data_IF_917313253992
#
_entry.id   IF_917313253992
#
_cell.length_a   1.000
_cell.length_b   1.000
_cell.length_c   1.000
_cell.angle_alpha   90.00
_cell.angle_beta   90.00
_cell.angle_gamma   90.00
#
_symmetry.space_group_name_H-M   'P 1'
#
loop_
_entity.id
_entity.type
_entity.pdbx_description
1 polymer ?
#
# COMPACT_ATOMS: atom_id res chain seq x y z
N UNK A 1 -2.89 -24.88 -1.15
CA UNK A 1 -2.21 -24.64 0.38
C UNK A 1 -0.77 -23.92 -0.11
N UNK A 2 -0.56 -22.68 -0.86
CA UNK A 2 0.77 -22.46 -1.15
C UNK A 2 1.62 -22.23 0.39
N UNK A 3 2.51 -22.46 0.74
CA UNK A 3 2.86 -22.56 2.30
C UNK A 3 3.57 -20.91 2.03
N UNK A 4 3.17 -20.31 2.86
CA UNK A 4 4.01 -18.60 3.31
C UNK A 4 5.63 -18.71 3.46
N UNK A 5 5.98 -20.08 3.59
CA UNK A 5 7.38 -19.75 3.51
C UNK A 5 7.78 -19.51 1.89
N UNK A 6 7.30 -20.03 0.59
CA UNK A 6 7.70 -19.86 -0.48
C UNK A 6 7.42 -18.13 -1.42
N UNK A 7 6.57 -17.36 -0.62
CA UNK A 7 6.31 -15.72 -0.52
C UNK A 7 7.38 -15.10 0.20
N UNK A 8 7.64 -15.99 1.07
CA UNK A 8 8.91 -15.36 1.80
C UNK A 8 10.47 -15.54 1.62
N UNK A 9 10.57 -16.75 0.66
CA UNK A 9 11.65 -17.23 0.22
C UNK A 9 12.21 -16.58 -0.84
N UNK A 10 11.61 -15.81 -2.09
CA UNK A 10 12.03 -14.96 -3.16
C UNK A 10 11.92 -13.59 -2.94
N UNK A 11 11.10 -13.59 -1.90
CA UNK A 11 11.31 -11.66 -1.40
C UNK A 11 12.10 -11.02 -1.06
N UNK A 12 12.60 -12.12 0.39
CA UNK A 12 13.36 -12.48 0.94
C UNK A 12 14.78 -12.10 0.65
N UNK A 13 15.03 -12.80 -0.58
CA UNK A 13 16.30 -12.79 -1.54
C UNK A 13 16.24 -11.05 -2.17
N UNK A 14 15.48 -10.65 -2.77
CA UNK A 14 15.13 -9.25 -3.09
C UNK A 14 15.87 -8.48 -1.75
N UNK A 15 15.03 -8.45 -0.87
CA UNK A 15 14.74 -7.73 0.02
C UNK A 15 16.10 -7.54 1.26
N UNK A 16 16.71 -9.09 1.40
CA UNK A 16 18.22 -8.81 2.18
C UNK A 16 19.06 -8.17 1.67
N UNK A 17 19.34 -7.75 0.22
CA UNK A 17 20.43 -6.80 -0.02
C UNK A 17 19.74 -5.32 0.52
N UNK A 18 18.71 -5.24 1.07
CA UNK A 18 17.97 -3.99 1.42
C UNK A 18 17.42 -4.03 3.00
N UNK A 19 18.22 -4.22 4.01
CA UNK A 19 17.98 -4.72 5.09
C UNK A 19 16.25 -3.44 5.75
N UNK A 20 16.80 -2.38 5.42
CA UNK A 20 16.04 -1.27 5.79
C UNK A 20 14.49 -1.50 5.28
N UNK A 21 14.14 -2.07 4.09
CA UNK A 21 12.91 -2.67 3.13
C UNK A 21 12.53 -3.81 3.76
N UNK A 22 13.20 -4.53 3.94
CA UNK A 22 12.98 -6.08 4.74
C UNK A 22 12.07 -5.82 5.95
N UNK A 23 12.98 -4.72 6.72
CA UNK A 23 12.59 -4.22 7.89
C UNK A 23 10.78 -3.83 7.77
N UNK A 24 10.66 -2.66 6.82
CA UNK A 24 9.48 -1.86 6.35
C UNK A 24 8.42 -3.30 6.00
N UNK A 25 8.72 -3.93 4.62
CA UNK A 25 8.03 -4.96 4.65
C UNK A 25 7.28 -5.92 5.68
N UNK A 26 7.89 -6.28 6.74
CA UNK A 26 7.43 -7.28 8.01
C UNK A 26 6.99 -6.05 9.08
N UNK A 27 7.27 -4.78 9.28
CA UNK A 27 6.50 -4.13 9.87
C UNK A 27 5.46 -3.49 9.68
N UNK A 28 4.84 -3.64 7.97
CA UNK A 28 3.70 -3.40 7.26
C UNK A 28 2.97 -4.53 7.56
N UNK A 29 3.65 -5.55 7.35
CA UNK A 29 2.58 -7.29 7.87
C UNK A 29 2.44 -7.45 8.89
N UNK A 30 3.03 -7.12 9.99
CA UNK A 30 2.93 -7.13 11.45
C UNK A 30 1.67 -6.25 12.00
N UNK A 31 1.94 -4.84 11.65
CA UNK A 31 0.90 -3.94 11.80
C UNK A 31 -0.77 -4.23 10.88
N UNK A 32 -0.59 -4.50 9.47
CA UNK A 32 -1.74 -5.05 9.08
C UNK A 32 -2.52 -5.90 9.53
N UNK A 33 -1.66 -7.10 10.57
CA UNK A 33 -2.67 -8.19 11.04
C UNK A 33 -3.61 -7.76 12.73
N UNK A 34 -2.02 -6.42 13.26
CA UNK A 34 -2.75 -6.24 14.41
C UNK A 34 -3.62 -5.16 14.04
N UNK A 35 -3.87 -4.29 12.85
CA UNK A 35 -5.36 -3.37 12.58
C UNK A 35 -6.38 -4.37 12.62
N UNK A 36 -5.98 -5.43 11.49
CA UNK A 36 -7.33 -6.78 10.97
C UNK A 36 -7.69 -7.26 12.20
N UNK A 37 -6.88 -7.92 13.49
CA UNK A 37 -7.33 -7.90 14.57
C UNK A 37 -8.59 -7.29 15.33
N UNK A 38 -7.78 -5.77 15.22
CA UNK A 38 -8.52 -4.58 16.14
C UNK A 38 -9.92 -4.37 15.26
N UNK A 39 -10.13 -4.78 14.47
CA UNK A 39 -11.27 -4.60 13.39
C UNK A 39 -12.46 -5.51 12.83
N UNK A 40 -12.35 -6.70 13.04
CA UNK A 40 -12.60 -7.47 12.91
C UNK A 40 -12.71 -8.29 11.30
N UNK A 41 -11.15 -8.03 11.09
CA UNK A 41 -11.15 -8.88 9.75
C UNK A 41 -9.95 -9.69 10.02
N UNK A 42 -9.87 -10.00 8.51
CA UNK A 42 -8.97 -11.65 8.71
C UNK A 42 -7.12 -11.50 8.91
N UNK A 43 -7.03 -11.29 9.50
CA UNK A 43 -5.77 -11.34 9.92
C UNK A 43 -4.74 -11.70 8.81
N UNK A 44 -4.61 -12.90 8.56
CA UNK A 44 -3.78 -13.64 8.00
C UNK A 44 -4.46 -13.50 6.19
N UNK A 45 -5.27 -12.09 5.72
CA UNK A 45 -5.52 -11.58 4.76
C UNK A 45 -4.60 -10.39 4.70
N UNK A 46 -4.55 -9.94 6.09
CA UNK A 46 -3.86 -8.70 5.97
C UNK A 46 -2.84 -8.59 6.03
N UNK A 47 -1.32 -9.80 6.75
CA UNK A 47 -0.45 -9.85 6.75
C UNK A 47 -0.11 -10.20 5.47
N UNK A 48 -1.10 -11.21 4.56
CA UNK A 48 -0.36 -11.55 3.74
C UNK A 48 -0.13 -10.08 2.57
N UNK A 49 -1.40 -9.13 2.59
CA UNK A 49 -1.86 -8.10 1.95
C UNK A 49 -0.05 -7.03 1.93
N UNK A 50 -0.25 -7.29 3.33
CA UNK A 50 1.14 -6.24 4.36
C UNK A 50 2.71 -6.80 3.33
N UNK A 51 2.77 -8.00 3.34
CA UNK A 51 3.43 -8.68 3.01
C UNK A 51 4.33 -8.49 1.52
N UNK A 52 2.88 -8.23 0.64
CA UNK A 52 3.18 -8.24 -0.77
C UNK A 52 2.80 -7.03 -1.49
N UNK A 53 2.43 -6.07 -0.53
CA UNK A 53 2.49 -4.58 -0.84
C UNK A 53 3.23 -4.22 -2.06
N UNK A 54 4.56 -4.02 -1.60
CA UNK A 54 5.68 -3.22 -2.11
C UNK A 54 6.38 -4.50 -3.06
N UNK A 55 5.58 -5.37 -3.62
CA UNK A 55 6.57 -6.99 -3.79
C UNK A 55 7.11 -6.13 -5.22
N UNK A 56 6.32 -5.20 -6.05
CA UNK A 56 6.86 -4.79 -7.38
C UNK A 56 7.76 -3.52 -7.14
N UNK A 57 8.36 -2.84 -6.21
CA UNK A 57 8.57 -1.22 -5.83
C UNK A 57 10.00 -1.52 -6.32
N UNK A 58 10.78 -2.47 -6.78
CA UNK A 58 12.63 -2.52 -7.06
C UNK A 58 11.95 -2.52 -8.58
N UNK A 59 11.40 -2.38 -9.20
CA UNK A 59 11.10 -2.97 -10.52
C UNK A 59 11.00 -1.33 -11.18
N UNK A 60 12.32 -1.23 -12.09
CA UNK A 60 12.86 0.25 -12.93
C UNK A 60 11.59 1.05 -13.37
N UNK A 61 11.03 2.39 -13.51
CA UNK A 61 10.20 2.88 -13.97
C UNK A 61 9.80 2.69 -15.45
N UNK A 62 10.61 2.61 -16.18
CA UNK A 62 10.56 2.43 -17.65
C UNK A 62 9.72 1.07 -17.82
N UNK A 63 10.49 -0.03 -17.32
CA UNK A 63 9.95 -1.43 -16.87
C UNK A 63 8.02 -1.38 -15.90
N UNK A 64 8.08 -0.79 -15.55
CA UNK A 64 6.68 -1.06 -14.74
C UNK A 64 5.69 -0.15 -15.68
N UNK A 65 5.74 0.21 -16.85
CA UNK A 65 4.96 1.21 -17.71
C UNK A 65 4.55 0.31 -18.62
N UNK A 66 6.11 -0.39 -19.14
CA UNK A 66 6.27 -1.64 -20.11
C UNK A 66 5.30 -2.39 -19.91
N UNK A 67 5.63 -3.09 -19.09
CA UNK A 67 4.57 -4.34 -18.42
C UNK A 67 3.46 -4.31 -17.97
N UNK A 68 3.11 -3.21 -17.33
CA UNK A 68 1.91 -2.79 -17.19
C UNK A 68 1.01 -2.45 -18.54
N UNK A 69 1.81 -1.63 -19.51
CA UNK A 69 0.92 -2.00 -20.96
C UNK A 69 0.65 -3.32 -21.78
N UNK A 70 1.84 -4.17 -21.85
CA UNK A 70 2.03 -5.64 -21.92
C UNK A 70 0.41 -6.52 -21.07
N UNK A 71 0.78 -6.25 -19.91
CA UNK A 71 -0.42 -7.10 -19.14
C UNK A 71 -2.25 -6.13 -19.63
N UNK A 72 -1.49 -5.06 -19.94
CA UNK A 72 -3.26 -4.66 -20.14
C UNK A 72 -4.02 -4.31 -18.85
N UNK A 73 -2.82 -3.65 -17.33
CA UNK A 73 -2.95 -3.14 -16.42
C UNK A 73 -2.98 -1.21 -16.82
N UNK A 74 -4.51 -0.83 -16.55
CA UNK A 74 -4.74 0.20 -17.06
C UNK A 74 -4.17 1.62 -16.17
N UNK A 75 -3.17 2.51 -16.80
CA UNK A 75 -2.32 3.75 -16.67
C UNK A 75 -3.09 5.10 -16.77
N UNK A 76 -2.99 5.51 -15.63
CA UNK A 76 -3.51 7.32 -15.74
C UNK A 76 -2.58 8.03 -15.74
N UNK A 77 -3.19 9.31 -16.32
CA UNK A 77 -2.34 10.45 -16.80
C UNK A 77 -1.07 10.64 -15.70
N UNK A 78 -2.17 10.87 -14.60
CA UNK A 78 -0.76 11.12 -13.23
C UNK A 78 0.12 9.56 -12.71
N UNK A 79 -0.17 8.55 -13.41
CA UNK A 79 1.23 7.32 -13.66
C UNK A 79 1.91 7.35 -14.52
N UNK A 80 1.53 7.55 -15.66
CA UNK A 80 2.64 8.07 -16.75
C UNK A 80 3.69 9.43 -16.19
N UNK A 81 3.27 10.19 -15.49
CA UNK A 81 3.85 11.45 -15.05
C UNK A 81 4.71 11.05 -13.85
N UNK A 82 4.42 9.80 -13.11
CA UNK A 82 4.90 9.47 -12.36
C UNK A 82 5.07 7.87 -11.60
N UNK A 83 5.61 7.14 -12.31
CA UNK A 83 5.47 5.97 -13.04
C UNK A 83 6.01 5.20 -11.79
N UNK A 84 6.25 5.56 -10.69
CA UNK A 84 6.52 5.08 -9.52
C UNK A 84 5.76 4.77 -8.28
N UNK A 85 4.14 5.34 -9.24
CA UNK A 85 2.98 5.17 -8.46
C UNK A 85 2.33 3.24 -9.02
N UNK A 86 3.05 3.18 -10.01
CA UNK A 86 2.28 1.82 -10.75
C UNK A 86 3.18 0.67 -9.75
N UNK A 87 3.86 0.72 -8.74
CA UNK A 87 4.56 -0.58 -8.46
C UNK A 87 2.93 -1.01 -7.56
N UNK A 88 2.17 -0.46 -6.85
CA UNK A 88 1.25 -0.93 -6.45
C UNK A 88 0.11 -1.96 -7.73
N UNK A 89 -0.35 -1.07 -8.38
CA UNK A 89 -0.90 -2.12 -9.65
C UNK A 89 -0.31 -3.30 -10.60
N UNK A 90 1.17 -3.10 -10.12
CA UNK A 90 1.97 -4.28 -10.84
C UNK A 90 2.49 -5.18 -10.00
N UNK A 91 2.01 -5.03 -8.64
CA UNK A 91 2.41 -5.65 -7.17
C UNK A 91 1.39 -6.62 -7.11
N UNK A 92 -0.12 -5.74 -7.69
CA UNK A 92 -1.26 -6.96 -7.15
C UNK A 92 -1.46 -7.78 -8.50
N UNK A 93 -0.85 -7.59 -9.71
CA UNK A 93 -0.96 -8.60 -10.65
C UNK A 93 0.55 -9.57 -10.32
N UNK A 94 1.38 -9.19 -9.86
CA UNK A 94 2.67 -10.12 -9.68
C UNK A 94 1.99 -11.04 -8.45
N UNK A 95 0.98 -10.54 -7.13
CA UNK A 95 0.30 -11.18 -6.35
C UNK A 95 -0.21 -12.62 -7.10
N UNK A 96 -1.04 -11.96 -7.92
CA UNK A 96 -2.19 -13.15 -8.53
C UNK A 96 -1.25 -13.78 -9.52
N UNK A 97 -0.11 -13.34 -10.14
CA UNK A 97 0.74 -14.24 -11.57
C UNK A 97 1.65 -14.82 -10.96
N UNK A 98 2.61 -14.43 -10.06
CA UNK A 98 3.93 -14.91 -9.83
C UNK A 98 3.33 -15.88 -8.04
N UNK A 99 2.86 -15.09 -7.55
CA UNK A 99 2.78 -16.04 -5.75
C UNK A 99 1.07 -16.37 -6.12
N UNK A 100 0.43 -16.86 -7.01
CA UNK A 100 -1.10 -17.01 -7.18
C UNK A 100 -2.24 -16.86 -5.80
N UNK A 101 -2.30 -15.64 -5.61
CA UNK A 101 -3.77 -15.25 -5.04
C UNK A 101 -4.18 -14.80 -5.98
N UNK A 102 -5.37 -15.49 -5.54
CA UNK A 102 -6.75 -15.12 -6.24
C UNK A 102 -7.90 -14.54 -5.31
N UNK A 103 -7.58 -14.20 -3.84
CA UNK A 103 -8.32 -13.38 -3.43
C UNK A 103 -8.35 -11.90 -4.13
N UNK A 104 -9.67 -11.64 -4.23
CA UNK A 104 -9.73 -10.31 -4.39
C UNK A 104 -9.66 -9.06 -3.51
N UNK A 105 -10.40 -9.53 -2.44
CA UNK A 105 -9.73 -8.41 -0.89
C UNK A 105 -7.78 -8.14 -0.92
N UNK A 106 -7.31 -9.28 -0.94
CA UNK A 106 -6.21 -9.30 -0.75
C UNK A 106 -5.30 -8.49 -1.79
N UNK A 107 -5.84 -8.72 -3.44
CA UNK A 107 -5.07 -8.18 -4.79
C UNK A 107 -5.76 -6.51 -4.63
N UNK A 108 -6.73 -6.21 -4.02
CA UNK A 108 -7.30 -5.01 -3.98
C UNK A 108 -6.67 -4.22 -3.06
N UNK A 109 -6.03 -4.72 -1.98
CA UNK A 109 -5.52 -3.86 -0.88
C UNK A 109 -4.10 -3.56 -1.09
N UNK A 110 -3.63 -4.66 -1.83
CA UNK A 110 -1.85 -4.24 -2.92
C UNK A 110 -2.75 -3.37 -3.24
N UNK A 111 -3.32 -3.23 -4.66
CA UNK A 111 -3.35 -2.16 -5.64
C UNK A 111 -3.61 -0.89 -5.12
N UNK A 112 -4.16 -0.16 -4.37
CA UNK A 112 -4.07 0.64 -3.06
C UNK A 112 -3.79 1.23 -2.58
N UNK A 113 -2.88 0.35 -1.92
CA UNK A 113 -1.92 0.92 -0.55
C UNK A 113 -1.43 2.18 -0.73
N UNK A 114 -0.79 2.32 -2.26
CA UNK A 114 -0.56 4.05 -2.58
C UNK A 114 -1.67 5.14 -2.28
N UNK A 115 -2.13 5.07 -3.50
CA UNK A 115 -3.23 5.98 -3.19
C UNK A 115 -4.46 6.43 -2.98
N UNK A 116 -4.93 5.38 -2.37
CA UNK A 116 -6.07 5.23 -1.77
C UNK A 116 -7.35 4.96 -3.33
N UNK A 117 -8.46 4.61 -2.99
CA UNK A 117 -9.48 4.85 -3.94
C UNK A 117 -10.83 5.57 -2.82
N UNK A 118 -11.56 6.27 -3.88
CA UNK A 118 -13.16 6.51 -2.88
C UNK A 118 -13.76 4.89 -2.51
N UNK A 119 -14.30 4.55 -1.13
CA UNK A 119 -15.10 3.24 -1.16
C UNK A 119 -14.28 2.18 -0.34
N UNK A 120 -12.76 2.46 -0.40
CA UNK A 120 -11.54 1.30 0.34
C UNK A 120 -12.42 0.62 0.85
N UNK A 121 -12.51 -0.70 1.07
CA UNK A 121 -12.44 -1.62 2.00
C UNK A 121 -11.88 -1.66 3.62
N UNK A 122 -12.22 -1.97 4.43
CA UNK A 122 -11.28 -2.21 5.62
C UNK A 122 -10.16 -2.51 5.83
N UNK A 123 -10.05 -3.90 4.83
CA UNK A 123 -8.73 -4.62 4.49
C UNK A 123 -7.72 -3.49 3.35
N UNK A 124 -8.35 -2.85 2.64
CA UNK A 124 -7.93 -1.76 2.58
C UNK A 124 -7.49 -0.47 2.40
N UNK A 125 -8.31 -0.12 3.74
CA UNK A 125 -7.45 1.26 4.92
C UNK A 125 -6.66 0.73 5.56
N UNK A 126 -6.65 -0.99 6.18
CA UNK A 126 -5.49 -0.93 6.68
C UNK A 126 -4.22 -1.38 6.37
N UNK A 127 -4.22 -1.58 4.91
CA UNK A 127 -2.81 -1.61 4.58
C UNK A 127 -2.24 -0.68 4.20
N UNK A 128 -3.17 0.41 3.53
CA UNK A 128 -2.64 1.75 3.53
C UNK A 128 -2.24 2.87 4.49
N UNK A 129 -3.15 2.44 5.70
CA UNK A 129 -2.93 2.47 6.82
C UNK A 129 -1.45 2.29 7.60
N UNK A 130 -1.32 1.05 7.76
CA UNK A 130 0.02 0.24 7.86
C UNK A 130 1.30 0.61 7.13
N UNK A 131 1.21 0.67 6.12
CA UNK A 131 2.42 1.24 5.50
C UNK A 131 2.69 2.57 6.15
N UNK A 132 1.96 3.41 6.37
CA UNK A 132 2.52 4.43 6.50
C UNK A 132 2.76 4.64 8.32
N UNK A 133 2.69 3.93 9.18
CA UNK A 133 2.47 3.86 10.70
C UNK A 133 3.39 2.66 11.29
N UNK A 134 4.06 1.68 10.48
CA UNK A 134 4.98 0.85 10.66
C UNK A 134 6.16 1.26 11.36
N UNK A 135 6.24 0.04 12.65
CA UNK A 135 7.09 0.71 13.67
C UNK A 135 8.44 1.03 13.48
N UNK A 136 8.89 1.23 11.71
CA UNK A 136 10.31 1.50 12.03
C UNK A 136 10.40 2.96 10.87
N UNK A 137 9.05 2.90 10.64
CA UNK A 137 8.67 4.41 10.13
C UNK A 137 8.81 5.69 11.24
N UNK A 138 9.73 6.77 10.58
CA UNK A 138 10.25 7.45 11.81
C UNK A 138 10.13 8.92 11.06
N UNK A 139 10.22 8.87 9.79
CA UNK A 139 10.32 10.33 9.09
C UNK A 139 8.94 10.93 8.66
N UNK A 140 8.13 10.49 8.72
CA UNK A 140 6.64 10.61 8.33
C UNK A 140 5.87 11.94 9.18
N UNK A 141 4.86 12.87 9.12
CA UNK A 141 4.69 13.58 9.63
C UNK A 141 3.47 13.25 10.90
N UNK A 142 3.37 13.23 11.65
CA UNK A 142 1.62 13.02 12.31
C UNK A 142 1.88 11.67 13.16
N UNK A 143 3.36 11.29 12.67
CA UNK A 143 2.68 9.55 13.13
C UNK A 143 2.27 9.27 14.07
N UNK A 144 2.46 9.93 15.35
CA UNK A 144 2.17 9.45 17.59
C UNK A 144 0.70 9.59 16.87
N UNK A 145 0.09 10.83 16.68
CA UNK A 145 -1.26 11.10 16.26
C UNK A 145 -2.17 9.95 15.16
N UNK A 146 -1.55 9.90 14.34
CA UNK A 146 -1.61 8.93 12.88
C UNK A 146 -1.64 7.02 13.78
N UNK A 147 -0.91 6.94 14.67
CA UNK A 147 -0.77 5.55 15.37
C UNK A 147 -2.10 5.59 16.29
N UNK A 148 -1.98 6.41 16.97
CA UNK A 148 -3.46 6.44 18.27
C UNK A 148 -4.77 6.18 17.33
N UNK A 149 -5.15 7.27 16.24
CA UNK A 149 -6.01 7.22 15.11
C UNK A 149 -6.19 5.79 14.60
N UNK A 150 -5.23 5.44 14.01
CA UNK A 150 -5.23 4.01 13.13
C UNK A 150 -5.92 2.65 14.19
N UNK A 151 -5.71 2.52 15.60
CA UNK A 151 -6.29 2.14 16.28
C UNK A 151 -7.80 2.38 17.20
N UNK A 152 -8.26 3.62 16.78
CA UNK A 152 -9.58 4.48 17.45
C UNK A 152 -10.52 4.11 16.55
N UNK A 153 -9.52 4.94 15.47
CA UNK A 153 -10.72 5.67 14.60
C UNK A 153 -10.18 5.89 12.74
N UNK A 154 -10.03 4.37 12.05
CA UNK A 154 -9.15 4.14 11.04
C UNK A 154 -9.48 4.89 10.15
N UNK A 155 -11.04 5.52 9.62
CA UNK A 155 -11.17 6.74 8.76
C UNK A 155 -10.58 7.84 8.98
N UNK A 156 -10.39 8.50 10.17
CA UNK A 156 -9.49 9.57 10.53
C UNK A 156 -8.17 9.38 10.62
N UNK A 157 -7.59 8.49 10.45
CA UNK A 157 -6.20 8.05 10.97
C UNK A 157 -5.85 7.90 8.83
N UNK A 158 -6.79 7.79 8.15
CA UNK A 158 -6.62 7.59 6.30
C UNK A 158 -6.57 9.35 5.86
N UNK A 159 -7.84 9.98 6.25
CA UNK A 159 -7.74 11.29 6.08
C UNK A 159 -6.65 12.02 6.31
N UNK A 160 -6.01 11.90 7.79
CA UNK A 160 -4.95 12.49 8.23
C UNK A 160 -3.77 12.44 7.44
N UNK A 161 -3.39 11.36 6.77
CA UNK A 161 -2.15 10.69 6.12
C UNK A 161 -2.59 11.20 4.31
N UNK A 162 -4.02 11.33 4.07
CA UNK A 162 -3.87 12.05 2.70
C UNK A 162 -3.73 13.42 2.90
N UNK A 163 -3.92 14.53 4.39
CA UNK A 163 -3.79 15.58 4.15
C UNK A 163 -2.37 15.85 3.93
N UNK A 164 -1.51 14.93 5.16
CA UNK A 164 -0.33 15.37 5.04
C UNK A 164 0.74 15.07 3.85
N UNK A 165 0.02 13.86 3.33
CA UNK A 165 0.58 13.37 1.52
C UNK A 165 0.02 14.69 0.84
N UNK A 166 -0.83 15.25 0.63
CA UNK A 166 -1.32 16.84 -0.20
C UNK A 166 -0.41 17.39 0.10
N UNK A 167 -0.49 17.86 1.57
CA UNK A 167 0.95 19.14 2.34
C UNK A 167 1.87 18.75 1.81
N UNK A 168 2.48 17.11 1.72
CA UNK A 168 3.99 17.54 1.40
C UNK A 168 3.76 17.60 -0.31
N UNK A 169 3.45 16.74 -1.02
CA UNK A 169 3.28 16.93 -2.51
C UNK A 169 3.18 18.49 -3.10
N UNK A 170 2.21 18.74 -2.29
CA UNK A 170 2.19 20.48 -2.95
C UNK A 170 3.73 21.40 -2.33
N UNK A 171 3.97 21.23 -1.12
CA UNK A 171 5.33 21.79 -0.71
C UNK A 171 6.77 21.61 -1.52
N UNK A 172 6.52 20.21 -2.72
CA UNK A 172 7.71 19.41 -3.52
C UNK A 172 7.27 19.96 -4.70
N UNK A 173 6.14 20.87 -4.79
CA UNK A 173 5.54 20.72 -6.51
C UNK A 173 5.64 19.96 -7.03
N UNK A 174 4.98 18.26 -6.25
CA UNK A 174 5.20 17.37 -7.16
C UNK A 174 3.48 17.00 -8.08
N UNK A 175 3.15 16.26 -8.91
CA UNK A 175 2.15 16.32 -9.38
C UNK A 175 1.32 14.94 -8.30
N UNK A 176 -0.30 15.30 -7.93
CA UNK A 176 -1.13 14.17 -7.01
C UNK A 176 -1.98 13.77 -7.85
N UNK A 177 -1.92 12.17 -7.15
CA UNK A 177 -2.99 11.79 -8.28
C UNK A 177 -4.56 12.26 -7.95
N UNK A 178 -5.06 11.85 -9.41
CA UNK A 178 -6.94 12.82 -8.96
C UNK A 178 -7.69 11.85 -7.97
N UNK A 179 -7.10 10.23 -8.17
CA UNK A 179 -8.04 9.51 -7.06
C UNK A 179 -7.68 9.89 -5.65
N UNK A 180 -6.31 10.46 -5.41
CA UNK A 180 -6.12 10.62 -3.78
C UNK A 180 -6.66 12.06 -3.46
N UNK A 181 -7.03 13.00 -4.45
CA UNK A 181 -7.83 14.34 -4.29
C UNK A 181 -9.05 14.06 -4.02
N UNK A 182 -9.74 13.21 -4.76
CA UNK A 182 -11.05 13.03 -4.68
C UNK A 182 -11.67 11.92 -3.44
N UNK A 183 -10.22 10.85 -3.18
CA UNK A 183 -10.72 10.85 -1.63
C UNK A 183 -10.48 11.42 -0.55
N UNK A 184 -9.51 12.52 -0.67
CA UNK A 184 -9.84 13.33 0.12
C UNK A 184 -10.99 13.77 0.43
N UNK A 185 -11.62 14.94 -0.82
CA UNK A 185 -13.16 15.36 -0.79
C UNK A 185 -13.42 15.07 -0.22
N UNK A 186 -14.03 13.60 -0.31
CA UNK A 186 -15.12 12.73 0.27
C UNK A 186 -15.12 12.96 1.92
N UNK A 187 -14.18 12.59 2.14
CA UNK A 187 -13.88 12.51 3.79
C UNK A 187 -14.33 14.01 4.81
N UNK A 188 -14.24 14.87 3.77
CA UNK A 188 -14.12 16.23 4.22
C UNK A 188 -15.68 16.81 4.15
N UNK A 189 -16.27 16.05 3.65
CA UNK A 189 -17.73 16.33 3.39
C UNK A 189 -19.22 15.39 4.25
N UNK A 190 -18.08 14.28 5.54
CA UNK A 190 -18.83 13.64 6.19
C UNK A 190 -18.56 14.20 8.01
#
# INVERSE_FOLDING_TARGET
>A
EMSASLVGSEMCIRDRSDKMRFRHTIGVADTSACLASRYGVDMQKAYISGLLHDCAKCVPDEQKITECEQNNIEITKSEYESPYLLHSKLGAFYADVKYGIKDEDILGAIKWHTTGHPDMTMLEKIVFVADYIEPYRNKAANLDTIRYLAFTDIDKAVLQILNDTINYLNKKGNPIDSITLDLSLIHISE
#
